data_IF_960781989356
#
_entry.id   IF_960781989356
#
_cell.length_a   1.000
_cell.length_b   1.000
_cell.length_c   1.000
_cell.angle_alpha   90.00
_cell.angle_beta   90.00
_cell.angle_gamma   90.00
#
_symmetry.space_group_name_H-M   'P 1'
#
loop_
_entity.id
_entity.type
_entity.pdbx_description
1 polymer ?
#
# COMPACT_ATOMS: atom_id res chain seq x y z
N UNK A 1 10.65 69.66 7.85
CA UNK A 1 10.21 68.38 8.31
C UNK A 1 10.32 66.79 7.76
N UNK A 2 11.65 66.36 8.14
CA UNK A 2 11.83 65.12 7.29
C UNK A 2 11.48 63.75 8.37
N UNK A 3 9.77 62.97 7.73
CA UNK A 3 9.78 62.11 8.40
C UNK A 3 10.91 60.75 8.50
N UNK A 4 11.34 60.31 9.43
CA UNK A 4 12.33 58.95 9.26
C UNK A 4 11.68 58.07 8.49
N UNK A 5 12.21 57.51 7.15
CA UNK A 5 11.92 56.72 6.87
C UNK A 5 11.59 55.34 6.95
N UNK A 6 10.58 54.28 7.60
CA UNK A 6 10.33 53.04 8.11
C UNK A 6 11.16 52.04 7.47
N UNK A 7 11.88 51.14 7.58
CA UNK A 7 12.21 50.26 6.72
C UNK A 7 11.88 48.97 6.79
N UNK A 8 10.74 48.37 6.29
CA UNK A 8 10.59 47.11 6.70
C UNK A 8 10.92 46.10 5.88
N UNK A 9 10.91 44.60 6.27
CA UNK A 9 11.87 43.50 6.04
C UNK A 9 11.12 42.67 6.03
N UNK A 10 11.13 41.48 4.74
CA UNK A 10 10.21 40.70 4.67
C UNK A 10 11.31 39.37 4.17
N UNK A 11 10.82 38.37 4.87
CA UNK A 11 11.74 36.98 4.32
C UNK A 11 10.30 36.32 4.10
N UNK A 12 10.28 36.04 2.81
CA UNK A 12 9.25 35.06 2.70
C UNK A 12 9.69 33.68 1.58
N UNK A 13 9.10 32.01 2.30
CA UNK A 13 9.29 31.10 1.96
C UNK A 13 8.19 30.71 1.43
N UNK A 14 7.42 31.30 -0.07
CA UNK A 14 6.63 30.67 -0.92
C UNK A 14 7.33 30.02 -1.51
N UNK A 15 6.71 28.51 -1.21
CA UNK A 15 7.01 27.51 -2.57
C UNK A 15 5.43 27.80 -3.64
N UNK A 16 6.24 28.47 -4.92
CA UNK A 16 5.42 28.66 -5.49
C UNK A 16 4.84 27.18 -6.29
N UNK A 17 3.66 26.58 -6.00
CA UNK A 17 2.91 25.50 -6.81
C UNK A 17 1.89 26.41 -7.52
N UNK A 18 2.08 27.15 -9.20
CA UNK A 18 1.10 27.89 -9.50
C UNK A 18 0.26 26.70 -10.37
N UNK A 19 -1.29 27.11 -9.45
CA UNK A 19 -2.73 26.94 -10.22
C UNK A 19 -3.31 27.80 -10.35
N UNK A 20 -3.90 28.13 -11.42
CA UNK A 20 -5.10 29.61 -11.14
C UNK A 20 -6.08 29.71 -10.28
N UNK A 21 -6.48 30.34 -9.22
CA UNK A 21 -7.98 29.89 -8.91
C UNK A 21 -8.75 30.87 -9.97
N UNK A 22 -9.94 29.60 -10.11
CA UNK A 22 -11.11 30.80 -10.40
C UNK A 22 -12.04 31.49 -9.20
N UNK A 23 -12.03 32.70 -9.00
CA UNK A 23 -12.53 33.50 -8.30
C UNK A 23 -14.53 32.84 -8.64
N UNK A 24 -14.88 32.11 -7.15
CA UNK A 24 -16.24 31.61 -7.40
C UNK A 24 -16.68 32.79 -6.23
N UNK A 25 -17.46 33.84 -6.35
CA UNK A 25 -18.34 34.26 -5.51
C UNK A 25 -18.51 33.84 -3.85
N UNK A 26 -18.26 34.49 -3.06
CA UNK A 26 -18.39 34.16 -1.85
C UNK A 26 -20.15 34.16 -1.27
N UNK A 27 -20.45 33.34 -0.73
CA UNK A 27 -22.15 33.19 -0.21
C UNK A 27 -22.05 33.66 0.90
N UNK A 28 -23.05 34.84 2.01
CA UNK A 28 -22.39 35.24 3.21
C UNK A 28 -21.14 34.98 4.04
N UNK A 29 -20.52 35.84 4.06
CA UNK A 29 -19.38 35.94 4.97
C UNK A 29 -19.75 36.05 6.33
N UNK A 30 -19.35 35.37 7.59
CA UNK A 30 -19.42 36.02 8.70
C UNK A 30 -18.35 37.70 8.72
N UNK A 31 -19.42 38.47 8.91
CA UNK A 31 -18.27 39.85 9.22
C UNK A 31 -17.53 40.07 10.25
N UNK A 32 -16.33 39.45 10.09
CA UNK A 32 -14.86 39.64 11.14
C UNK A 32 -15.53 41.00 11.96
N UNK A 33 -15.21 40.76 13.29
CA UNK A 33 -15.45 41.23 14.55
C UNK A 33 -14.05 42.99 14.37
N UNK A 34 -14.92 44.12 14.18
CA UNK A 34 -13.98 45.55 13.90
C UNK A 34 -12.41 45.67 14.35
N UNK A 35 -12.32 44.23 15.88
CA UNK A 35 -11.07 44.63 15.75
C UNK A 35 -9.89 43.70 15.16
N UNK A 36 -10.82 42.11 14.68
CA UNK A 36 -10.50 41.12 13.60
C UNK A 36 -9.94 41.73 12.39
N UNK A 37 -11.12 42.77 11.84
CA UNK A 37 -11.02 43.17 10.29
C UNK A 37 -9.59 44.65 10.86
N UNK A 38 -9.70 45.08 11.63
CA UNK A 38 -8.34 45.70 11.73
C UNK A 38 -7.05 45.44 12.38
N UNK A 39 -6.99 44.49 12.62
CA UNK A 39 -5.22 43.26 12.85
C UNK A 39 -4.96 42.92 11.15
N UNK A 40 -6.45 42.30 10.71
CA UNK A 40 -5.61 41.67 9.47
C UNK A 40 -5.55 42.91 8.16
N UNK A 41 -6.40 44.19 8.43
CA UNK A 41 -5.70 45.24 7.34
C UNK A 41 -4.71 46.05 7.86
N UNK A 42 -3.86 45.68 9.10
CA UNK A 42 -2.98 46.24 9.61
C UNK A 42 -1.84 45.36 9.12
N UNK A 43 -1.84 43.83 9.03
CA UNK A 43 -1.31 42.51 8.13
C UNK A 43 -0.86 43.15 6.92
N UNK A 44 -1.96 43.12 6.55
CA UNK A 44 -1.91 43.30 4.65
C UNK A 44 -1.13 44.42 4.59
N UNK A 45 -1.25 45.76 5.15
CA UNK A 45 -0.97 46.83 4.91
C UNK A 45 0.47 47.06 4.94
N UNK A 46 0.79 45.73 5.68
CA UNK A 46 2.47 46.00 6.66
C UNK A 46 3.36 44.77 5.55
N UNK A 47 2.29 44.10 4.51
CA UNK A 47 3.07 43.52 3.85
C UNK A 47 3.17 43.97 2.67
N UNK A 48 1.84 44.68 2.60
CA UNK A 48 2.28 45.05 0.47
C UNK A 48 3.42 46.73 0.79
N UNK A 49 3.90 46.89 1.89
CA UNK A 49 4.33 48.29 2.11
C UNK A 49 6.06 47.30 2.45
N UNK A 50 6.27 46.28 2.25
CA UNK A 50 7.44 45.69 2.86
C UNK A 50 8.12 45.45 1.85
N UNK A 51 9.35 45.43 2.17
CA UNK A 51 10.85 45.52 1.24
C UNK A 51 11.98 44.32 1.34
N UNK A 52 12.14 43.35 0.27
CA UNK A 52 12.44 42.03 0.75
C UNK A 52 14.07 42.42 1.66
N UNK A 53 14.89 41.91 2.27
CA UNK A 53 15.61 41.98 2.91
C UNK A 53 16.91 41.82 2.03
N UNK A 54 17.80 43.08 1.87
CA UNK A 54 18.96 43.02 1.04
C UNK A 54 19.91 42.58 1.30
N UNK A 55 20.68 41.82 0.31
CA UNK A 55 22.47 41.68 0.75
C UNK A 55 23.21 42.23 0.82
N UNK A 56 22.97 43.46 1.77
CA UNK A 56 23.77 44.82 2.42
C UNK A 56 24.64 43.98 3.39
N UNK A 57 25.84 44.86 4.00
CA UNK A 57 26.36 44.31 4.83
C UNK A 57 25.65 44.34 6.04
N UNK A 58 26.20 42.91 7.02
CA UNK A 58 25.51 42.85 8.37
C UNK A 58 25.92 43.99 9.76
N UNK A 59 24.67 44.21 9.92
CA UNK A 59 24.52 45.09 10.97
C UNK A 59 24.10 44.32 12.54
N UNK A 60 24.09 45.09 13.54
CA UNK A 60 23.82 44.47 14.69
C UNK A 60 22.54 44.91 15.12
N UNK A 61 21.53 44.37 15.25
CA UNK A 61 20.13 44.88 15.51
C UNK A 61 20.07 44.45 17.08
N UNK A 62 19.16 44.92 17.97
CA UNK A 62 18.35 44.66 19.39
C UNK A 62 17.23 44.19 19.15
N UNK A 63 16.60 43.24 19.78
CA UNK A 63 15.16 42.69 19.04
C UNK A 63 14.34 43.62 20.05
N UNK A 64 13.52 44.60 20.49
CA UNK A 64 13.00 44.83 21.14
C UNK A 64 11.55 44.25 21.44
N UNK A 65 10.64 44.09 20.30
CA UNK A 65 9.60 43.46 20.64
C UNK A 65 9.70 42.52 19.59
N UNK A 66 8.58 41.42 19.65
CA UNK A 66 8.20 40.17 19.02
C UNK A 66 6.77 39.91 19.30
N UNK A 67 5.87 40.64 18.30
CA UNK A 67 4.43 40.59 18.08
C UNK A 67 4.27 39.29 16.88
N UNK A 68 3.26 38.83 17.29
CA UNK A 68 2.47 37.25 16.61
C UNK A 68 1.44 37.95 16.32
N UNK A 69 0.63 37.31 15.10
CA UNK A 69 -0.60 37.98 14.65
C UNK A 69 -1.36 36.61 13.59
N UNK A 70 -2.40 36.67 13.37
CA UNK A 70 -2.97 35.67 12.78
C UNK A 70 -3.46 34.15 13.23
N UNK A 71 -2.92 34.15 14.82
CA UNK A 71 -3.11 32.71 15.80
C UNK A 71 -4.25 33.22 16.76
N UNK A 72 -5.22 32.46 16.45
CA UNK A 72 -6.42 32.26 17.40
C UNK A 72 -6.75 31.67 18.65
N UNK A 73 -6.11 30.33 18.24
CA UNK A 73 -6.17 28.86 19.00
C UNK A 73 -4.69 28.59 19.71
N UNK A 74 -3.86 29.15 19.57
CA UNK A 74 -2.23 29.09 19.80
C UNK A 74 -2.11 29.86 20.87
N UNK A 75 -1.33 29.67 21.89
CA UNK A 75 -0.39 30.45 22.53
C UNK A 75 0.71 31.01 21.96
N UNK A 76 0.81 32.56 22.08
CA UNK A 76 1.41 33.48 21.58
C UNK A 76 3.16 33.30 22.38
N UNK A 77 3.41 33.05 23.56
CA UNK A 77 4.45 32.88 23.91
C UNK A 77 4.78 31.43 24.05
N UNK A 78 4.19 30.40 24.05
CA UNK A 78 4.48 29.26 23.21
C UNK A 78 5.77 29.72 21.87
N UNK A 79 4.52 30.49 20.94
CA UNK A 79 5.33 30.75 20.09
C UNK A 79 6.15 31.18 19.52
N UNK A 80 6.24 31.79 20.61
CA UNK A 80 7.78 33.20 20.31
C UNK A 80 8.62 32.26 20.78
N UNK A 81 8.55 31.35 22.25
CA UNK A 81 9.56 30.81 22.64
C UNK A 81 10.11 29.42 21.31
N UNK A 82 8.97 29.11 20.93
CA UNK A 82 9.41 28.08 19.98
C UNK A 82 10.05 28.60 18.74
N UNK A 83 9.66 29.27 17.90
CA UNK A 83 10.55 30.31 17.20
C UNK A 83 11.68 30.35 17.45
N UNK A 84 12.19 30.99 18.64
CA UNK A 84 13.30 31.69 19.03
C UNK A 84 14.01 33.02 18.70
N UNK A 85 12.68 33.46 18.77
CA UNK A 85 12.85 35.10 18.34
C UNK A 85 12.26 35.68 19.56
N UNK A 86 13.12 35.93 20.75
CA UNK A 86 13.46 36.62 22.58
C UNK A 86 13.60 37.85 21.94
N UNK A 87 12.46 38.89 22.86
CA UNK A 87 12.99 40.28 23.13
C UNK A 87 14.14 40.17 23.81
N UNK A 88 14.95 41.09 23.82
CA UNK A 88 16.26 41.17 24.24
C UNK A 88 17.14 41.03 23.30
N UNK A 89 17.97 39.77 22.75
CA UNK A 89 18.34 39.57 21.89
C UNK A 89 18.87 40.42 20.91
N UNK A 90 20.09 40.21 20.31
CA UNK A 90 20.37 40.97 19.83
C UNK A 90 21.17 39.97 18.20
N UNK A 91 20.72 40.45 17.18
CA UNK A 91 20.82 39.64 15.80
C UNK A 91 21.44 39.93 14.95
N UNK A 92 22.35 39.85 14.05
CA UNK A 92 22.86 40.34 13.05
C UNK A 92 21.88 40.55 11.96
N UNK A 93 21.84 41.57 10.80
CA UNK A 93 20.56 41.52 9.52
C UNK A 93 21.81 41.51 8.67
N UNK A 94 21.62 41.13 7.03
CA UNK A 94 20.53 39.65 6.79
C UNK A 94 21.59 39.03 7.79
N UNK A 95 20.94 37.68 7.90
CA UNK A 95 21.39 36.64 8.49
C UNK A 95 20.22 35.29 8.60
N UNK A 96 21.15 34.09 8.65
CA UNK A 96 20.00 32.93 8.71
C UNK A 96 19.09 32.68 10.01
N UNK A 97 19.04 33.42 10.63
CA UNK A 97 18.38 33.61 12.26
C UNK A 97 16.97 33.68 11.64
N UNK A 98 16.20 34.78 11.15
CA UNK A 98 15.28 34.96 10.78
C UNK A 98 14.56 33.48 10.22
N UNK A 99 15.31 33.28 8.99
CA UNK A 99 14.70 31.84 8.32
C UNK A 99 15.01 30.38 9.42
N UNK A 100 15.94 30.09 10.09
CA UNK A 100 15.62 29.51 11.06
C UNK A 100 14.49 29.46 11.68
N UNK A 101 14.19 30.68 12.50
CA UNK A 101 12.77 30.46 13.28
C UNK A 101 11.64 30.29 11.95
N UNK A 102 11.51 30.96 11.17
CA UNK A 102 10.31 30.66 10.16
C UNK A 102 10.66 28.73 9.62
N UNK A 103 11.37 28.43 9.84
CA UNK A 103 11.90 26.94 9.50
C UNK A 103 11.08 26.22 10.87
N UNK A 104 11.62 26.54 11.83
CA UNK A 104 10.76 26.16 13.14
C UNK A 104 9.58 26.08 13.49
N UNK A 105 8.53 27.31 13.02
CA UNK A 105 7.27 27.71 12.91
C UNK A 105 7.00 26.47 12.05
N UNK A 106 6.90 26.24 11.18
CA UNK A 106 6.92 25.56 9.73
C UNK A 106 7.05 24.27 9.72
N UNK A 107 7.87 24.12 10.86
CA UNK A 107 8.15 22.14 10.85
C UNK A 107 7.37 21.91 12.17
N UNK A 108 6.76 22.81 12.91
CA UNK A 108 5.27 22.03 13.80
C UNK A 108 4.18 22.05 13.04
N UNK A 109 4.18 21.90 11.40
CA UNK A 109 2.92 21.87 10.76
C UNK A 109 1.64 22.19 11.12
N UNK A 110 1.42 23.45 12.14
CA UNK A 110 0.19 24.08 12.38
C UNK A 110 -0.36 25.00 11.12
N UNK A 111 0.73 25.80 10.78
CA UNK A 111 0.40 26.62 9.94
C UNK A 111 0.69 26.21 8.28
N UNK A 112 -0.28 27.19 7.66
CA UNK A 112 -0.76 27.02 6.15
C UNK A 112 1.00 27.66 5.57
N UNK A 113 1.04 29.02 6.28
CA UNK A 113 1.70 30.29 6.01
C UNK A 113 2.39 31.12 7.27
N UNK A 114 3.71 31.22 7.21
CA UNK A 114 4.88 32.12 8.08
C UNK A 114 5.52 32.81 7.50
N UNK A 115 4.95 33.64 8.10
CA UNK A 115 5.69 35.44 7.35
C UNK A 115 6.40 36.01 8.45
N UNK A 116 7.51 36.28 8.46
CA UNK A 116 8.32 37.88 9.36
C UNK A 116 8.85 38.89 8.70
N UNK A 117 8.15 39.67 9.80
CA UNK A 117 8.27 41.21 9.03
C UNK A 117 8.88 41.74 10.29
N UNK A 118 9.87 42.45 9.79
CA UNK A 118 10.90 43.81 10.72
C UNK A 118 10.47 45.18 10.53
N UNK A 119 10.67 45.76 11.77
CA UNK A 119 10.54 47.56 11.41
C UNK A 119 11.73 47.58 11.77
N UNK A 120 12.21 48.62 11.44
CA UNK A 120 14.13 48.77 11.79
C UNK A 120 13.88 50.54 12.22
N UNK A 121 13.97 50.62 13.82
CA UNK A 121 14.03 51.80 14.63
C UNK A 121 15.58 52.19 14.93
N UNK A 122 16.71 52.48 14.41
CA UNK A 122 17.89 53.15 14.71
C UNK A 122 18.39 51.54 14.94
N UNK A 123 19.11 51.12 15.91
CA UNK A 123 19.63 49.86 16.22
C UNK A 123 18.79 49.17 17.22
N UNK A 124 17.60 49.19 16.97
CA UNK A 124 16.09 48.56 18.01
C UNK A 124 15.71 48.03 16.77
N UNK A 125 15.14 46.52 16.81
CA UNK A 125 14.37 45.86 15.83
C UNK A 125 13.06 45.92 16.40
N UNK A 126 11.78 45.84 15.67
CA UNK A 126 10.67 45.37 16.29
C UNK A 126 9.97 44.16 15.39
N UNK A 127 9.96 42.96 15.49
CA UNK A 127 9.19 41.47 14.45
C UNK A 127 8.20 41.68 14.64
N UNK A 128 7.29 41.34 13.50
CA UNK A 128 6.18 40.85 13.26
C UNK A 128 6.39 39.83 12.99
N UNK A 129 5.19 38.92 13.66
CA UNK A 129 5.14 37.63 12.87
C UNK A 129 3.91 37.25 12.48
N UNK A 130 3.66 36.71 11.22
CA UNK A 130 2.11 36.63 10.60
C UNK A 130 2.38 35.23 10.42
N UNK A 131 1.42 34.53 10.77
CA UNK A 131 0.96 32.94 11.37
C UNK A 131 -0.19 33.10 10.73
N UNK A 132 -0.42 32.28 9.20
CA UNK A 132 -2.01 31.60 9.23
C UNK A 132 -2.08 29.98 9.67
N UNK A 133 -2.72 29.77 10.07
CA UNK A 133 -3.50 28.64 10.83
C UNK A 133 -3.78 27.73 10.12
N UNK A 134 -3.78 26.23 9.97
CA UNK A 134 -4.13 25.64 8.77
C UNK A 134 -5.83 25.11 8.93
N UNK A 135 -6.88 25.43 8.79
CA UNK A 135 -8.23 24.52 8.72
C UNK A 135 -8.45 23.10 9.53
N UNK A 136 -8.99 23.11 10.07
CA UNK A 136 -9.50 21.91 10.58
C UNK A 136 -10.87 21.52 10.20
N UNK A 137 -11.03 19.98 9.56
CA UNK A 137 -11.91 19.23 9.32
C UNK A 137 -13.40 19.31 10.20
N UNK A 138 -14.04 19.88 10.58
CA UNK A 138 -15.52 19.22 11.42
C UNK A 138 -16.49 18.55 10.61
N UNK A 139 -16.45 18.72 9.13
CA UNK A 139 -17.52 17.22 8.60
C UNK A 139 -16.84 17.07 7.22
N UNK A 140 -17.14 16.05 6.97
CA UNK A 140 -17.19 15.80 5.11
C UNK A 140 -18.33 14.92 4.56
N UNK A 141 -18.72 15.09 3.77
CA UNK A 141 -19.13 14.18 2.60
C UNK A 141 -19.01 13.96 1.12
N UNK A 142 -19.85 13.03 0.44
CA UNK A 142 -19.41 12.65 -0.86
C UNK A 142 -20.89 12.47 -1.64
N UNK A 143 -20.74 13.75 -3.04
CA UNK A 143 -21.68 13.44 -3.72
C UNK A 143 -21.57 12.66 -4.97
N UNK A 144 -22.29 12.87 -6.07
CA UNK A 144 -22.37 12.39 -7.02
C UNK A 144 -22.24 10.35 -6.93
N UNK A 145 -22.41 9.71 -5.71
CA UNK A 145 -22.28 8.48 -5.31
C UNK A 145 -23.54 8.04 -4.60
N UNK A 146 -24.22 6.93 -4.61
CA UNK A 146 -25.05 5.99 -4.00
C UNK A 146 -24.67 6.25 -2.23
N UNK A 147 -25.80 5.95 -1.51
CA UNK A 147 -25.79 5.91 -0.36
C UNK A 147 -24.80 5.01 0.75
N UNK A 148 -24.97 3.68 -0.06
CA UNK A 148 -24.38 2.10 0.18
C UNK A 148 -22.94 2.57 -0.13
N UNK A 149 -22.14 2.98 -1.09
CA UNK A 149 -21.14 3.78 -1.44
C UNK A 149 -20.43 4.86 -0.62
N UNK A 150 -20.97 5.47 -0.29
CA UNK A 150 -20.48 6.51 0.82
C UNK A 150 -20.53 5.78 2.25
N UNK A 151 -20.93 5.08 3.03
CA UNK A 151 -21.14 4.24 3.63
C UNK A 151 -19.73 3.60 3.72
N UNK A 152 -19.16 2.55 2.75
CA UNK A 152 -18.12 1.84 2.31
C UNK A 152 -16.97 2.97 2.46
N UNK A 153 -17.11 3.82 1.53
CA UNK A 153 -15.98 5.07 1.57
C UNK A 153 -15.33 5.77 3.05
N UNK A 154 -16.50 5.96 3.74
CA UNK A 154 -16.55 6.71 5.28
C UNK A 154 -16.06 5.30 6.63
N UNK A 155 -15.83 4.54 5.92
CA UNK A 155 -15.28 3.45 6.71
C UNK A 155 -13.69 3.19 6.41
N UNK A 156 -12.91 3.07 4.76
CA UNK A 156 -12.04 3.27 4.16
C UNK A 156 -11.26 5.05 4.39
N UNK A 157 -11.97 5.51 4.39
CA UNK A 157 -11.66 7.29 4.61
C UNK A 157 -10.79 7.30 6.32
N UNK A 158 -9.32 7.50 6.39
CA UNK A 158 -8.67 7.66 7.71
C UNK A 158 -9.12 9.61 8.23
N UNK A 159 -10.25 10.05 7.43
CA UNK A 159 -10.64 11.45 8.13
C UNK A 159 -11.02 11.56 9.10
N UNK A 160 -11.34 12.50 10.13
CA UNK A 160 -11.44 12.52 11.60
C UNK A 160 -11.96 14.06 11.56
N UNK A 161 -13.15 13.81 12.56
CA UNK A 161 -13.29 15.50 13.07
C UNK A 161 -11.89 16.16 13.86
N UNK A 162 -11.50 17.32 13.41
CA UNK A 162 -10.45 17.82 14.25
C UNK A 162 -9.12 17.58 13.19
N UNK A 163 -9.21 16.56 11.81
CA UNK A 163 -8.20 16.31 11.62
C UNK A 163 -7.83 17.72 10.82
N UNK A 164 -6.09 17.89 10.55
CA UNK A 164 -5.86 19.21 10.10
C UNK A 164 -5.85 19.55 8.31
N UNK A 165 -6.50 19.95 7.95
CA UNK A 165 -6.63 20.19 6.61
C UNK A 165 -5.63 20.93 5.05
N UNK A 166 -4.52 19.46 5.24
CA UNK A 166 -3.34 20.41 4.12
C UNK A 166 -3.73 19.34 2.85
N UNK A 167 -3.01 19.90 1.59
CA UNK A 167 -3.46 19.76 0.31
C UNK A 167 -2.80 17.92 0.33
N UNK A 168 -1.50 17.52 1.21
CA UNK A 168 -1.16 16.09 1.25
C UNK A 168 -2.53 15.39 1.83
N UNK A 169 -3.33 15.87 2.68
CA UNK A 169 -4.34 15.09 3.34
C UNK A 169 -5.74 15.05 2.00
N UNK A 170 -5.72 16.07 1.40
CA UNK A 170 -6.95 16.31 0.25
C UNK A 170 -6.25 15.21 -0.84
N UNK A 171 -5.02 15.27 -1.12
CA UNK A 171 -4.46 14.21 -2.59
C UNK A 171 -4.78 12.64 -2.01
N UNK A 172 -3.83 12.26 -0.23
CA UNK A 172 -4.19 11.16 0.01
C UNK A 172 -6.09 10.98 -0.10
N UNK A 173 -6.46 11.56 0.32
CA UNK A 173 -7.87 10.86 0.21
C UNK A 173 -8.58 10.57 -1.05
N UNK A 174 -8.14 11.80 -1.85
CA UNK A 174 -9.06 11.45 -3.76
C UNK A 174 -8.18 10.53 -4.17
N UNK A 175 -6.85 10.10 -3.78
CA UNK A 175 -6.35 8.71 -4.53
C UNK A 175 -6.92 7.53 -4.06
N UNK A 176 -6.93 7.51 -2.54
CA UNK A 176 -8.51 6.53 -2.17
C UNK A 176 -9.27 6.40 -2.69
N UNK A 177 -10.45 7.42 -2.82
CA UNK A 177 -11.13 7.41 -3.55
C UNK A 177 -11.27 6.93 -4.76
N UNK A 178 -10.04 6.96 -5.85
CA UNK A 178 -10.29 6.57 -7.09
C UNK A 178 -10.08 5.21 -6.87
N UNK A 179 -8.80 4.87 -6.42
CA UNK A 179 -8.54 3.43 -6.09
C UNK A 179 -9.30 2.38 -5.81
N UNK A 180 -10.17 3.08 -4.63
CA UNK A 180 -11.19 2.56 -4.36
C UNK A 180 -12.75 2.11 -5.82
N UNK A 181 -12.55 3.23 -6.61
CA UNK A 181 -13.64 3.20 -7.84
C UNK A 181 -12.58 2.30 -8.71
N UNK A 182 -11.95 2.24 -8.94
CA UNK A 182 -10.25 1.76 -9.75
C UNK A 182 -10.84 -0.17 -9.68
N UNK A 183 -10.82 -0.43 -8.47
CA UNK A 183 -11.32 -1.68 -8.04
C UNK A 183 -12.28 -2.05 -8.26
N UNK A 184 -13.09 -1.42 -8.34
CA UNK A 184 -14.64 -1.57 -8.73
C UNK A 184 -14.91 -1.42 -10.35
N UNK A 185 -13.89 -1.16 -11.15
CA UNK A 185 -14.28 -0.95 -12.82
C UNK A 185 -14.13 0.63 -13.33
N UNK A 186 -14.18 1.46 -12.18
CA UNK A 186 -14.29 2.87 -12.60
C UNK A 186 -13.04 3.11 -12.75
N UNK A 187 -11.79 3.20 -13.33
CA UNK A 187 -10.77 3.29 -13.62
C UNK A 187 -10.63 5.26 -14.07
N UNK A 188 -11.21 5.78 -14.17
CA UNK A 188 -12.01 6.82 -15.27
C UNK A 188 -12.17 8.26 -13.69
N UNK A 189 -12.41 7.61 -12.70
CA UNK A 189 -13.02 8.38 -11.63
C UNK A 189 -12.46 9.82 -11.67
N UNK A 190 -13.18 10.78 -11.59
CA UNK A 190 -12.80 11.99 -11.25
C UNK A 190 -12.99 12.69 -9.57
N UNK A 191 -12.73 12.72 -9.18
CA UNK A 191 -13.06 13.68 -7.49
C UNK A 191 -12.15 14.84 -7.50
N UNK A 192 -13.07 15.36 -7.41
CA UNK A 192 -13.46 17.24 -7.41
C UNK A 192 -13.33 17.20 -5.66
N UNK A 193 -13.07 18.11 -4.95
CA UNK A 193 -12.98 18.98 -3.53
C UNK A 193 -13.35 20.47 -3.59
N UNK A 194 -14.74 20.00 -3.10
CA UNK A 194 -14.93 21.35 -2.19
C UNK A 194 -14.71 21.70 -1.37
N UNK A 195 -14.37 22.67 -0.35
CA UNK A 195 -14.07 23.34 0.82
C UNK A 195 -14.82 24.72 1.26
N UNK A 196 -15.87 24.16 1.98
CA UNK A 196 -16.51 25.31 2.64
C UNK A 196 -16.20 25.67 4.23
N UNK A 197 -16.27 26.92 4.58
CA UNK A 197 -15.74 27.33 5.98
C UNK A 197 -17.18 26.76 6.73
N UNK A 198 -16.85 25.86 7.84
CA UNK A 198 -17.91 26.25 8.95
C UNK A 198 -18.95 27.74 9.60
N UNK A 199 -19.74 27.71 9.30
CA UNK A 199 -20.49 28.96 9.54
C UNK A 199 -20.67 28.77 11.22
N UNK A 200 -20.38 28.29 12.41
CA UNK A 200 -20.56 27.98 13.43
C UNK A 200 -18.97 27.99 14.47
N UNK A 201 -18.12 27.20 13.52
CA UNK A 201 -17.30 27.15 13.78
C UNK A 201 -15.75 27.79 13.47
N UNK A 202 -15.01 28.97 13.51
CA UNK A 202 -14.10 29.79 13.25
C UNK A 202 -12.62 28.34 13.21
N UNK A 203 -12.80 28.84 11.99
CA UNK A 203 -11.15 27.91 11.32
C UNK A 203 -11.76 26.32 11.27
N UNK A 204 -12.71 25.75 11.33
CA UNK A 204 -13.60 24.94 11.00
C UNK A 204 -13.99 24.64 9.28
N UNK A 205 -13.49 23.86 8.89
CA UNK A 205 -14.38 23.65 7.30
C UNK A 205 -15.13 22.57 7.20
N UNK A 206 -15.85 22.25 6.05
CA UNK A 206 -16.34 20.94 5.67
C UNK A 206 -16.12 20.74 4.04
N UNK A 207 -15.42 19.73 4.19
CA UNK A 207 -15.25 18.83 2.82
C UNK A 207 -16.27 18.40 2.34
N UNK A 208 -16.19 18.63 1.01
CA UNK A 208 -17.11 17.78 -0.33
C UNK A 208 -16.37 16.97 -1.24
N UNK A 209 -16.28 15.98 -1.41
CA UNK A 209 -16.01 14.73 -2.44
C UNK A 209 -16.88 14.68 -3.27
N UNK A 210 -16.82 15.54 -4.63
CA UNK A 210 -17.38 15.73 -5.73
C UNK A 210 -17.16 14.62 -6.56
N UNK A 211 -18.04 13.22 -6.50
CA UNK A 211 -17.65 12.10 -7.44
C UNK A 211 -18.01 11.85 -8.75
N UNK A 212 -17.16 11.97 -9.73
CA UNK A 212 -17.78 11.21 -11.14
C UNK A 212 -17.04 9.72 -11.26
N UNK A 213 -17.95 9.25 -11.30
CA UNK A 213 -17.21 7.46 -11.20
C UNK A 213 -17.14 7.19 -13.10
N UNK A 214 -17.60 8.18 -13.78
CA UNK A 214 -17.47 7.63 -15.25
C UNK A 214 -18.13 6.27 -15.61
N UNK A 215 -17.64 5.80 -16.68
CA UNK A 215 -18.30 4.79 -16.82
C UNK A 215 -17.02 3.03 -16.63
N UNK A 216 -17.93 2.16 -16.66
CA UNK A 216 -16.97 0.86 -16.15
C UNK A 216 -16.24 0.98 -17.48
N UNK A 217 -14.76 0.48 -16.65
CA UNK A 217 -13.31 0.01 -18.23
C UNK A 217 -13.74 -1.27 -17.70
N UNK A 218 -13.93 -2.14 -19.16
CA UNK A 218 -13.62 -3.11 -19.05
C UNK A 218 -12.08 -3.84 -20.03
N UNK A 219 -11.69 -5.54 -19.94
CA UNK A 219 -10.72 -5.01 -20.84
C UNK A 219 -11.47 -6.15 -22.03
N UNK A 220 -10.81 -5.24 -23.21
CA UNK A 220 -11.63 -5.80 -24.32
C UNK A 220 -11.01 -6.81 -25.25
N UNK A 221 -9.55 -6.80 -25.10
CA UNK A 221 -8.52 -7.56 -25.63
C UNK A 221 -7.46 -7.80 -25.20
N UNK A 222 -6.37 -9.47 -25.07
CA UNK A 222 -5.47 -9.91 -24.42
C UNK A 222 -4.68 -10.03 -25.59
N UNK A 223 -3.53 -9.59 -25.84
CA UNK A 223 -2.42 -9.66 -27.07
C UNK A 223 -1.21 -9.97 -26.57
N UNK A 224 -0.57 -11.50 -27.08
CA UNK A 224 0.51 -11.41 -26.88
C UNK A 224 1.35 -11.12 -28.13
N UNK A 225 3.38 -11.44 -27.89
CA UNK A 225 4.10 -11.43 -28.81
C UNK A 225 5.03 -12.41 -28.37
N UNK A 226 6.30 -12.45 -28.87
CA UNK A 226 7.30 -13.67 -28.73
C UNK A 226 6.93 -15.54 -28.15
N UNK A 227 5.63 -15.58 -28.33
CA UNK A 227 4.68 -16.98 -28.17
C UNK A 227 4.47 -17.90 -29.75
N UNK A 228 5.86 -18.25 -29.66
CA UNK A 228 5.78 -19.06 -31.04
C UNK A 228 5.46 -20.28 -31.13
N UNK A 229 5.59 -21.35 -29.51
CA UNK A 229 4.78 -22.69 -29.56
C UNK A 229 3.63 -22.60 -29.08
N UNK A 230 2.95 -21.68 -28.22
CA UNK A 230 1.67 -21.89 -27.75
C UNK A 230 0.93 -20.45 -28.76
N UNK A 231 -0.35 -20.70 -29.06
CA UNK A 231 -1.35 -19.33 -29.73
C UNK A 231 -2.04 -18.78 -28.40
N UNK A 232 -2.49 -17.28 -28.95
CA UNK A 232 -3.02 -16.44 -27.80
C UNK A 232 -4.33 -16.86 -26.91
N UNK A 233 -5.00 -17.66 -27.98
CA UNK A 233 -6.59 -18.37 -27.57
C UNK A 233 -5.70 -19.55 -26.06
N UNK A 234 -4.51 -20.04 -26.37
CA UNK A 234 -4.42 -21.23 -25.18
C UNK A 234 -3.27 -19.90 -24.02
N UNK A 235 -2.86 -19.06 -24.26
CA UNK A 235 -2.35 -18.65 -23.35
C UNK A 235 -3.21 -17.97 -22.46
N UNK A 236 -4.24 -16.98 -23.10
CA UNK A 236 -5.35 -16.73 -22.69
C UNK A 236 -6.07 -17.31 -21.23
N UNK A 237 -6.05 -18.64 -21.73
CA UNK A 237 -7.10 -19.86 -20.58
C UNK A 237 -6.20 -19.53 -19.46
N UNK A 238 -4.68 -19.51 -19.13
CA UNK A 238 -4.05 -19.46 -18.33
C UNK A 238 -4.18 -18.46 -17.43
N UNK A 239 -4.92 -17.22 -17.56
CA UNK A 239 -5.60 -16.04 -17.09
C UNK A 239 -6.98 -16.38 -16.53
N UNK A 240 -7.04 -16.82 -14.96
CA UNK A 240 -8.30 -16.88 -13.92
C UNK A 240 -9.06 -15.94 -13.87
N UNK A 241 -8.33 -15.39 -13.40
CA UNK A 241 -9.20 -13.41 -12.83
C UNK A 241 -8.86 -12.78 -14.01
N UNK A 242 -8.22 -12.41 -15.31
CA UNK A 242 -7.99 -11.29 -15.45
C UNK A 242 -8.88 -11.71 -16.93
N UNK A 243 -9.96 -11.78 -17.58
CA UNK A 243 -10.82 -12.00 -18.60
C UNK A 243 -10.86 -11.06 -19.62
N UNK A 244 -10.94 -11.10 -21.00
CA UNK A 244 -11.33 -10.29 -21.96
C UNK A 244 -12.61 -10.64 -21.79
N UNK A 245 -13.28 -9.25 -22.10
CA UNK A 245 -15.28 -9.15 -22.45
C UNK A 245 -15.05 -10.36 -23.62
N UNK A 246 -16.13 -11.52 -22.99
CA UNK A 246 -16.51 -12.45 -23.96
C UNK A 246 -17.90 -12.42 -23.85
N UNK A 247 -18.95 -12.99 -24.88
CA UNK A 247 -20.38 -13.13 -24.98
C UNK A 247 -20.80 -13.97 -23.21
N UNK A 248 -19.69 -14.86 -22.38
CA UNK A 248 -20.14 -15.04 -21.29
C UNK A 248 -20.70 -13.90 -20.07
N UNK A 249 -21.32 -13.37 -20.00
CA UNK A 249 -21.68 -12.12 -18.67
C UNK A 249 -21.26 -12.58 -17.56
N UNK A 250 -21.22 -13.37 -17.21
CA UNK A 250 -21.26 -13.82 -16.04
C UNK A 250 -19.37 -14.23 -15.65
N UNK A 251 -18.75 -13.52 -16.94
CA UNK A 251 -17.50 -13.87 -16.46
C UNK A 251 -17.00 -11.52 -16.48
N UNK A 252 -16.34 -11.64 -15.46
CA UNK A 252 -16.02 -10.05 -14.78
C UNK A 252 -14.58 -10.11 -15.68
N UNK A 253 -14.91 -8.67 -16.40
CA UNK A 253 -13.96 -8.11 -17.28
C UNK A 253 -13.10 -6.85 -17.12
N UNK A 254 -13.00 -7.10 -15.50
CA UNK A 254 -12.35 -6.14 -15.07
C UNK A 254 -10.81 -6.18 -15.16
N UNK A 255 -10.22 -4.84 -14.90
CA UNK A 255 -8.69 -4.83 -14.26
C UNK A 255 -8.71 -4.71 -13.24
N UNK A 256 -8.32 -5.59 -12.08
CA UNK A 256 -7.93 -5.42 -11.28
C UNK A 256 -6.12 -5.80 -11.23
N UNK A 257 -5.53 -5.28 -10.61
CA UNK A 257 -3.50 -4.93 -10.90
C UNK A 257 -3.09 -6.27 -10.29
N UNK A 258 -3.88 -6.71 -8.72
CA UNK A 258 -3.50 -7.87 -7.78
C UNK A 258 -3.30 -9.17 -8.58
N UNK A 259 -4.89 -9.11 -9.04
CA UNK A 259 -5.49 -10.49 -10.00
C UNK A 259 -4.84 -10.42 -11.35
N UNK A 260 -4.18 -9.40 -12.13
CA UNK A 260 -3.43 -9.23 -13.30
C UNK A 260 -1.88 -10.25 -12.96
N UNK A 261 -1.51 -9.90 -11.82
CA UNK A 261 -0.02 -9.76 -11.38
C UNK A 261 -0.47 -11.15 -11.22
N UNK A 262 -1.30 -12.19 -10.21
CA UNK A 262 -1.31 -13.09 -10.07
C UNK A 262 -1.53 -14.06 -11.77
N UNK A 263 -1.97 -13.46 -12.62
CA UNK A 263 -2.31 -14.08 -13.55
C UNK A 263 -1.05 -14.31 -14.62
N UNK A 264 -0.04 -13.07 -14.47
CA UNK A 264 1.46 -13.20 -14.98
C UNK A 264 2.09 -14.33 -14.63
N UNK A 265 2.15 -14.87 -13.24
CA UNK A 265 2.71 -15.57 -12.55
C UNK A 265 2.00 -17.25 -13.00
N UNK A 266 0.72 -17.54 -12.97
CA UNK A 266 -0.04 -18.15 -13.62
C UNK A 266 0.81 -18.53 -15.13
N UNK A 267 0.55 -17.83 -15.99
CA UNK A 267 1.36 -17.74 -17.17
C UNK A 267 2.80 -18.51 -17.94
N UNK A 268 3.86 -17.79 -16.42
CA UNK A 268 4.99 -18.46 -16.16
C UNK A 268 5.00 -19.93 -16.16
N UNK A 269 4.21 -20.31 -14.88
CA UNK A 269 3.74 -21.45 -14.37
C UNK A 269 3.53 -22.29 -15.77
N UNK A 270 2.37 -22.19 -16.71
CA UNK A 270 2.42 -22.65 -17.64
C UNK A 270 3.46 -22.95 -18.36
N UNK A 271 3.71 -22.08 -19.13
CA UNK A 271 5.22 -22.08 -19.54
C UNK A 271 6.53 -23.49 -18.57
N UNK A 272 6.63 -22.91 -17.70
CA UNK A 272 7.43 -23.97 -17.00
C UNK A 272 6.81 -25.67 -17.23
N UNK A 273 5.20 -25.80 -16.75
CA UNK A 273 4.66 -27.32 -16.92
C UNK A 273 4.61 -27.41 -18.14
N UNK A 274 5.69 -26.97 -18.87
CA UNK A 274 5.53 -27.87 -20.29
C UNK A 274 7.26 -27.52 -21.16
N UNK A 275 7.68 -27.32 -20.40
CA UNK A 275 9.21 -27.48 -20.24
C UNK A 275 10.37 -25.91 -20.30
N UNK A 276 9.31 -25.11 -20.25
CA UNK A 276 9.97 -23.80 -20.30
C UNK A 276 10.20 -23.27 -19.85
N UNK A 277 11.40 -23.66 -19.23
CA UNK A 277 12.10 -22.97 -17.82
C UNK A 277 12.47 -21.64 -17.99
N UNK A 278 12.79 -20.95 -18.73
CA UNK A 278 13.58 -19.60 -19.03
C UNK A 278 12.48 -18.57 -19.54
N UNK A 279 11.18 -19.33 -19.64
CA UNK A 279 10.10 -18.37 -20.36
C UNK A 279 9.99 -17.56 -19.01
N UNK A 280 9.89 -15.35 -19.74
CA UNK A 280 9.74 -14.97 -19.36
C UNK A 280 8.80 -13.72 -19.60
N UNK A 281 8.34 -12.67 -18.99
CA UNK A 281 7.64 -11.58 -19.44
C UNK A 281 8.23 -10.63 -19.89
N UNK A 282 8.91 -9.78 -20.80
CA UNK A 282 9.87 -9.16 -20.69
C UNK A 282 9.46 -8.00 -21.04
N UNK A 283 8.18 -7.50 -20.89
CA UNK A 283 7.23 -6.22 -20.77
C UNK A 283 5.74 -6.51 -21.10
N UNK A 284 4.90 -5.45 -20.19
CA UNK A 284 3.71 -5.70 -20.48
C UNK A 284 2.90 -4.48 -20.56
N UNK A 285 2.15 -3.82 -21.30
CA UNK A 285 1.14 -2.70 -21.35
C UNK A 285 -0.05 -2.90 -21.27
N UNK A 286 -0.60 -1.76 -20.57
CA UNK A 286 -2.05 -1.73 -20.27
C UNK A 286 -2.71 -0.28 -21.19
N UNK A 287 -3.30 -0.50 -22.47
CA UNK A 287 -3.35 0.72 -23.16
C UNK A 287 -4.86 1.23 -22.91
N UNK A 288 -5.42 2.29 -23.70
CA UNK A 288 -6.70 2.50 -23.71
C UNK A 288 -7.06 1.97 -25.00
N UNK A 289 -7.93 1.28 -25.40
CA UNK A 289 -8.72 1.03 -26.90
C UNK A 289 -9.58 2.31 -27.11
N UNK A 290 -10.64 2.24 -26.20
CA UNK A 290 -11.72 3.69 -26.10
C UNK A 290 -11.92 3.76 -24.59
N UNK A 291 -13.14 4.32 -24.47
CA UNK A 291 -13.06 5.33 -23.03
C UNK A 291 -14.26 4.19 -22.00
N UNK A 292 -14.40 2.97 -22.68
CA UNK A 292 -14.77 1.84 -21.76
C UNK A 292 -14.23 0.92 -22.24
N UNK A 293 -13.19 0.71 -22.92
CA UNK A 293 -12.20 -0.53 -23.20
C UNK A 293 -10.71 -0.96 -23.14
N UNK A 294 -10.09 -1.57 -22.58
CA UNK A 294 -8.48 -1.33 -22.26
C UNK A 294 -7.74 -2.50 -22.71
N UNK A 295 -6.93 -2.35 -23.74
CA UNK A 295 -6.07 -3.67 -24.39
C UNK A 295 -5.24 -4.02 -23.41
N UNK A 296 -4.47 -5.23 -23.47
CA UNK A 296 -3.61 -5.56 -22.58
C UNK A 296 -2.91 -6.43 -23.64
N UNK A 297 -1.23 -5.86 -23.87
CA UNK A 297 -0.63 -6.82 -24.68
C UNK A 297 0.78 -7.18 -23.40
N UNK A 298 1.33 -8.44 -23.78
CA UNK A 298 2.18 -9.13 -23.15
C UNK A 298 3.12 -9.60 -24.28
N UNK A 299 4.37 -9.51 -23.95
CA UNK A 299 5.58 -9.43 -24.67
C UNK A 299 6.40 -10.54 -24.11
N UNK A 300 6.74 -11.38 -24.76
CA UNK A 300 7.26 -13.01 -23.95
C UNK A 300 8.52 -13.35 -24.38
N UNK A 301 9.33 -14.25 -23.78
CA UNK A 301 10.60 -14.53 -24.18
C UNK A 301 10.54 -16.17 -23.57
N UNK A 302 10.07 -17.29 -24.34
CA UNK A 302 9.36 -18.31 -24.17
C UNK A 302 10.37 -19.56 -23.91
N UNK A 303 11.94 -18.87 -24.43
CA UNK A 303 13.18 -19.78 -24.41
C UNK A 303 13.11 -21.05 -24.50
N UNK A 304 14.63 -21.95 -24.50
CA UNK A 304 14.32 -23.42 -25.14
C UNK A 304 13.40 -24.12 -23.78
N UNK A 305 13.28 -25.46 -24.75
CA UNK A 305 12.40 -26.38 -23.38
C UNK A 305 13.46 -27.76 -23.13
N UNK A 306 13.79 -27.39 -21.97
CA UNK A 306 14.32 -28.30 -20.59
C UNK A 306 13.46 -29.73 -20.89
N UNK A 307 14.28 -30.67 -20.82
CA UNK A 307 14.17 -31.91 -20.44
C UNK A 307 15.04 -32.52 -18.81
N UNK A 308 14.81 -33.68 -18.52
CA UNK A 308 15.70 -34.20 -17.46
C UNK A 308 16.43 -35.30 -17.86
N UNK A 309 17.62 -35.16 -17.60
CA UNK A 309 18.79 -35.66 -18.56
C UNK A 309 19.80 -36.58 -16.97
N UNK A 310 19.24 -36.83 -16.05
CA UNK A 310 19.50 -37.12 -14.64
C UNK A 310 19.10 -36.75 -13.51
N UNK A 311 18.28 -37.88 -12.70
CA UNK A 311 18.35 -37.63 -11.44
C UNK A 311 19.41 -38.27 -10.38
N UNK A 312 19.49 -37.76 -9.34
CA UNK A 312 20.13 -38.20 -7.81
C UNK A 312 19.91 -38.17 -6.86
N UNK A 313 19.80 -38.88 -6.06
CA UNK A 313 19.26 -38.93 -4.32
C UNK A 313 20.40 -39.03 -3.81
N UNK A 314 20.21 -37.87 -2.76
CA UNK A 314 21.45 -37.77 -1.82
C UNK A 314 20.47 -37.99 -0.65
N UNK A 315 21.23 -38.61 0.58
CA UNK A 315 20.72 -38.44 2.01
C UNK A 315 19.81 -39.19 2.55
N UNK A 316 19.17 -40.23 1.75
CA UNK A 316 18.09 -41.22 1.42
C UNK A 316 18.63 -42.16 2.20
N UNK A 317 18.52 -43.01 3.70
CA UNK A 317 19.11 -43.81 5.02
C UNK A 317 17.85 -44.40 4.96
N UNK A 318 16.51 -43.90 5.09
CA UNK A 318 15.19 -44.62 5.63
C UNK A 318 14.62 -45.70 4.00
N UNK A 319 14.46 -44.70 3.12
CA UNK A 319 13.93 -44.82 1.85
C UNK A 319 14.86 -44.91 0.74
N UNK A 320 14.78 -46.53 0.08
CA UNK A 320 15.60 -46.77 -0.89
C UNK A 320 15.33 -46.09 -2.68
N UNK A 321 16.91 -45.91 -3.13
CA UNK A 321 16.38 -45.12 -4.09
C UNK A 321 15.47 -45.64 -5.16
N UNK A 322 15.33 -46.77 -5.50
CA UNK A 322 14.09 -46.97 -6.10
C UNK A 322 12.58 -46.85 -5.98
N UNK A 323 12.47 -46.70 -4.50
CA UNK A 323 10.95 -46.77 -3.89
C UNK A 323 11.07 -44.83 -4.22
N UNK A 324 12.10 -43.83 -3.94
CA UNK A 324 11.82 -42.56 -4.06
C UNK A 324 11.35 -42.40 -5.21
N UNK A 325 12.02 -42.91 -6.67
CA UNK A 325 12.09 -43.21 -8.21
C UNK A 325 10.77 -43.01 -8.20
N UNK A 326 9.98 -44.07 -7.81
CA UNK A 326 8.57 -45.00 -8.38
C UNK A 326 7.87 -43.71 -7.58
N UNK A 327 7.67 -42.87 -6.29
CA UNK A 327 7.12 -42.23 -5.60
C UNK A 327 7.47 -40.93 -6.80
N UNK A 328 8.17 -40.29 -6.65
CA UNK A 328 8.56 -39.04 -7.87
C UNK A 328 7.83 -39.22 -8.84
N UNK A 329 7.96 -40.44 -10.01
CA UNK A 329 7.24 -40.52 -10.82
C UNK A 329 8.20 -39.52 -12.16
N UNK A 330 9.20 -39.27 -11.77
CA UNK A 330 9.88 -38.07 -13.00
C UNK A 330 10.95 -39.14 -13.58
N UNK A 331 11.38 -39.51 -15.08
CA UNK A 331 11.97 -39.93 -15.42
C UNK A 331 13.31 -39.32 -16.05
N UNK A 332 14.16 -40.05 -16.38
CA UNK A 332 15.11 -39.01 -17.56
C UNK A 332 14.71 -39.53 -19.24
N UNK A 333 14.35 -38.04 -19.61
CA UNK A 333 14.11 -37.78 -20.99
C UNK A 333 12.54 -36.86 -20.84
N UNK A 334 12.06 -37.42 -19.57
CA UNK A 334 11.01 -36.43 -19.35
C UNK A 334 10.74 -34.97 -19.57
N UNK A 335 9.66 -34.36 -19.81
CA UNK A 335 10.37 -32.74 -19.76
C UNK A 335 9.99 -32.36 -18.48
N UNK A 336 10.71 -31.06 -18.38
CA UNK A 336 10.94 -30.66 -17.39
C UNK A 336 9.24 -29.53 -16.51
N UNK A 337 9.14 -30.16 -15.74
CA UNK A 337 8.11 -29.59 -15.15
C UNK A 337 8.43 -29.26 -13.57
N UNK A 338 8.50 -28.02 -13.61
CA UNK A 338 9.03 -27.74 -12.19
C UNK A 338 7.86 -27.98 -11.32
N UNK A 339 6.52 -27.70 -11.60
CA UNK A 339 5.24 -27.69 -10.60
C UNK A 339 5.00 -28.79 -10.25
N UNK A 340 5.06 -29.77 -11.15
CA UNK A 340 4.49 -31.10 -10.90
C UNK A 340 5.90 -32.07 -9.69
N UNK A 341 7.00 -31.58 -10.37
CA UNK A 341 8.01 -31.80 -9.66
C UNK A 341 7.81 -31.64 -8.00
N UNK A 342 8.10 -30.61 -7.67
CA UNK A 342 7.32 -29.64 -6.51
C UNK A 342 6.45 -30.04 -5.85
N UNK A 343 5.68 -30.68 -6.39
CA UNK A 343 4.39 -31.08 -5.58
C UNK A 343 4.06 -32.57 -5.81
N UNK A 344 5.62 -33.30 -6.19
CA UNK A 344 5.50 -34.36 -5.60
C UNK A 344 6.02 -34.91 -4.66
N UNK A 345 7.34 -34.06 -4.82
CA UNK A 345 8.33 -33.75 -3.53
C UNK A 345 7.63 -33.12 -2.37
N UNK A 346 6.52 -32.73 -2.47
CA UNK A 346 5.50 -32.04 -1.00
C UNK A 346 6.68 -30.67 -0.49
N UNK A 347 7.03 -29.49 -1.42
CA UNK A 347 7.89 -28.85 -1.28
C UNK A 347 7.52 -27.14 -1.71
N UNK A 348 7.64 -26.02 -1.43
CA UNK A 348 7.23 -24.89 -2.07
C UNK A 348 5.96 -24.32 -2.07
N UNK A 349 5.00 -23.77 -2.87
CA UNK A 349 4.19 -22.94 -2.37
C UNK A 349 2.99 -24.21 -3.14
N UNK A 350 3.26 -25.06 -3.95
CA UNK A 350 2.61 -26.41 -4.89
C UNK A 350 2.26 -27.30 -3.75
N UNK A 351 2.67 -27.48 -2.38
CA UNK A 351 3.01 -28.65 -1.26
C UNK A 351 1.27 -28.36 -0.82
N UNK A 352 0.69 -29.50 -0.93
CA UNK A 352 -0.65 -29.34 -0.47
C UNK A 352 -0.79 -30.84 0.86
N UNK A 353 -0.95 -29.93 1.83
CA UNK A 353 -1.00 -30.83 3.15
C UNK A 353 -1.39 -31.84 3.29
N UNK A 354 -2.87 -32.35 2.19
CA UNK A 354 -3.36 -33.54 2.20
C UNK A 354 -3.19 -34.75 0.99
N UNK A 355 -2.17 -33.73 -0.17
CA UNK A 355 -1.49 -34.90 -1.22
C UNK A 355 -0.50 -35.35 -0.68
N UNK A 356 -0.67 -36.88 -1.66
CA UNK A 356 0.88 -37.95 -1.42
C UNK A 356 1.90 -37.35 -1.72
N UNK A 357 3.09 -37.02 -1.07
CA UNK A 357 4.72 -36.82 -1.71
C UNK A 357 5.07 -37.55 -0.95
N UNK A 358 6.83 -36.96 -1.24
CA UNK A 358 8.04 -37.90 -0.48
C UNK A 358 8.26 -37.69 0.71
N UNK A 359 8.18 -35.82 0.69
CA UNK A 359 8.12 -35.39 2.47
C UNK A 359 7.30 -35.81 3.36
N UNK A 360 5.87 -36.26 2.46
CA UNK A 360 4.57 -36.43 3.40
C UNK A 360 4.85 -38.06 3.80
N UNK A 361 5.59 -38.74 2.91
CA UNK A 361 6.02 -39.96 3.27
C UNK A 361 6.75 -40.11 4.23
N UNK A 362 8.25 -39.20 4.70
CA UNK A 362 9.08 -39.18 5.59
C UNK A 362 8.53 -39.19 6.79
N UNK A 363 7.29 -38.36 6.96
CA UNK A 363 6.41 -37.46 7.88
C UNK A 363 5.92 -38.82 8.60
N UNK A 364 5.29 -39.67 7.58
CA UNK A 364 4.40 -40.55 8.17
C UNK A 364 5.07 -41.43 8.77
N UNK A 365 6.21 -41.50 8.42
CA UNK A 365 7.63 -42.36 9.11
C UNK A 365 7.86 -41.79 10.77
N UNK A 366 7.55 -40.66 10.97
CA UNK A 366 8.17 -40.07 12.43
C UNK A 366 9.24 -39.26 11.68
N UNK A 367 9.38 -38.52 10.87
CA UNK A 367 10.68 -37.75 10.66
C UNK A 367 9.83 -36.36 10.37
N UNK A 368 9.50 -35.98 11.22
CA UNK A 368 8.59 -34.57 11.45
C UNK A 368 9.43 -33.74 10.36
N UNK A 369 10.87 -33.71 11.17
CA UNK A 369 11.92 -32.43 10.68
C UNK A 369 12.22 -33.17 9.18
N UNK A 370 12.14 -33.63 8.49
CA UNK A 370 12.84 -33.85 7.03
C UNK A 370 12.75 -32.55 6.26
N UNK A 371 13.74 -32.63 5.26
CA UNK A 371 13.55 -31.74 3.97
C UNK A 371 13.94 -32.24 2.54
N UNK A 372 13.33 -31.38 1.95
CA UNK A 372 14.40 -32.11 0.58
C UNK A 372 14.34 -30.47 -0.15
N UNK A 373 15.91 -30.60 -0.83
CA UNK A 373 16.02 -29.76 -0.94
C UNK A 373 16.77 -29.83 -2.73
N UNK A 374 15.82 -29.18 -3.78
CA UNK A 374 15.78 -29.88 -5.09
C UNK A 374 17.24 -28.63 -5.75
N UNK A 375 18.28 -29.24 -6.56
CA UNK A 375 19.21 -28.27 -7.22
C UNK A 375 19.26 -28.56 -8.35
N UNK A 376 19.03 -27.78 -9.52
CA UNK A 376 18.52 -28.09 -10.53
C UNK A 376 20.25 -27.34 -11.53
N UNK A 377 20.84 -28.32 -11.99
CA UNK A 377 22.31 -27.85 -13.27
C UNK A 377 21.96 -28.13 -14.25
N UNK A 378 21.67 -26.97 -14.74
CA UNK A 378 21.47 -26.90 -16.86
C UNK A 378 22.85 -27.41 -17.32
N UNK A 379 22.66 -28.23 -18.38
CA UNK A 379 23.93 -29.21 -18.86
C UNK A 379 23.50 -28.97 -20.42
N UNK A 380 24.38 -28.26 -20.95
CA UNK A 380 24.22 -28.22 -22.68
C UNK A 380 22.70 -26.65 -22.90
N UNK A 381 22.33 -27.17 -23.93
CA UNK A 381 21.31 -26.12 -24.00
C UNK A 381 19.70 -26.32 -23.91
N UNK A 382 19.08 -27.95 -23.54
CA UNK A 382 17.96 -27.82 -23.83
C UNK A 382 17.74 -29.22 -22.11
N UNK A 383 19.13 -29.66 -21.67
CA UNK A 383 18.76 -30.68 -20.70
C UNK A 383 19.56 -30.22 -18.82
N UNK A 384 18.66 -31.08 -17.90
CA UNK A 384 18.65 -30.33 -16.61
C UNK A 384 19.02 -31.87 -15.84
N UNK A 385 20.06 -31.86 -14.72
CA UNK A 385 20.55 -32.69 -14.26
C UNK A 385 19.67 -32.24 -12.67
N UNK A 386 19.00 -33.16 -12.10
CA UNK A 386 18.18 -32.75 -10.58
C UNK A 386 18.93 -33.20 -9.16
N UNK A 387 19.75 -32.96 -8.62
CA UNK A 387 20.47 -33.72 -7.53
C UNK A 387 18.98 -33.33 -6.14
N UNK A 388 18.48 -34.42 -5.67
CA UNK A 388 17.70 -34.12 -4.84
C UNK A 388 18.33 -34.65 -3.19
N UNK A 389 18.45 -33.34 -2.70
CA UNK A 389 19.06 -33.45 -0.56
C UNK A 389 18.07 -33.82 -0.41
N UNK A 390 18.06 -34.86 0.73
CA UNK A 390 17.45 -35.26 1.85
C UNK A 390 18.14 -35.13 3.01
N UNK A 391 17.29 -34.12 4.01
CA UNK A 391 18.03 -34.37 5.21
C UNK A 391 16.61 -34.72 6.39
N UNK A 392 16.98 -36.00 6.32
CA UNK A 392 15.87 -36.91 6.78
C UNK A 392 15.82 -36.31 8.92
N UNK A 393 16.67 -36.25 9.38
CA UNK A 393 16.64 -35.66 10.85
C UNK A 393 16.68 -36.84 11.48
N UNK A 394 15.54 -36.50 12.63
CA UNK A 394 15.35 -37.55 13.64
C UNK A 394 13.84 -37.66 14.15
N UNK A 395 13.52 -38.95 14.04
CA UNK A 395 12.59 -39.72 14.31
C UNK A 395 11.80 -39.33 15.74
N UNK A 396 10.42 -38.65 15.73
CA UNK A 396 9.38 -38.15 17.07
C UNK A 396 8.65 -39.45 17.01
N UNK A 397 8.31 -39.31 18.37
CA UNK A 397 7.40 -40.13 19.03
C UNK A 397 6.54 -38.99 19.87
N UNK A 398 4.92 -39.30 19.87
CA UNK A 398 4.13 -38.49 20.79
C UNK A 398 4.54 -38.68 22.30
N UNK A 399 4.67 -37.52 22.63
CA UNK A 399 4.97 -37.70 24.11
C UNK A 399 3.49 -37.12 24.75
N UNK A 400 2.54 -36.94 24.40
CA UNK A 400 1.24 -36.54 24.87
C UNK A 400 0.42 -36.04 23.96
N UNK A 401 -0.76 -35.96 24.51
CA UNK A 401 -2.03 -35.89 23.76
C UNK A 401 -3.14 -34.86 24.59
N UNK A 402 -3.12 -33.61 24.63
CA UNK A 402 -3.88 -32.52 25.38
C UNK A 402 -5.19 -32.15 24.83
N UNK A 403 -6.58 -32.64 25.27
CA UNK A 403 -7.94 -32.26 25.26
C UNK A 403 -8.00 -31.00 25.78
N UNK A 404 -8.89 -30.02 25.20
CA UNK A 404 -9.45 -28.61 25.96
C UNK A 404 -10.48 -28.07 25.23
N UNK A 405 -11.66 -27.74 26.08
CA UNK A 405 -12.82 -27.32 25.56
C UNK A 405 -14.10 -28.37 25.55
N UNK A 406 -13.80 -29.20 25.94
CA UNK A 406 -14.81 -30.12 25.60
C UNK A 406 -15.37 -30.40 27.00
N UNK A 407 -16.47 -28.92 26.91
CA UNK A 407 -17.00 -28.71 27.82
C UNK A 407 -18.40 -30.27 27.75
N UNK A 408 -18.66 -30.84 27.20
CA UNK A 408 -20.07 -31.45 26.50
C UNK A 408 -19.82 -33.03 26.81
N UNK A 409 -18.21 -33.16 26.52
CA UNK A 409 -18.16 -34.65 25.84
C UNK A 409 -16.92 -35.14 26.97
N UNK A 410 -16.61 -35.97 27.57
CA UNK A 410 -15.97 -36.63 28.15
C UNK A 410 -14.64 -37.27 27.75
N UNK A 411 -13.30 -36.94 28.02
CA UNK A 411 -12.27 -36.71 27.47
C UNK A 411 -12.06 -38.47 27.10
N UNK A 412 -12.22 -39.24 27.58
CA UNK A 412 -12.19 -40.28 27.08
C UNK A 412 -13.10 -41.12 25.95
N UNK A 413 -14.15 -40.27 25.57
CA UNK A 413 -15.02 -40.50 24.27
C UNK A 413 -14.36 -39.89 23.35
N UNK A 414 -13.38 -38.66 23.28
CA UNK A 414 -12.96 -37.98 22.42
C UNK A 414 -11.45 -38.80 22.41
N UNK A 415 -10.70 -39.38 23.31
CA UNK A 415 -9.31 -39.92 23.34
C UNK A 415 -9.30 -41.47 22.53
N UNK A 416 -10.76 -41.86 22.52
CA UNK A 416 -11.07 -43.23 21.40
C UNK A 416 -11.36 -43.27 20.06
N UNK A 417 -11.64 -41.58 20.13
CA UNK A 417 -11.71 -41.71 18.72
C UNK A 417 -10.38 -40.79 17.55
N UNK A 418 -9.25 -40.11 18.47
CA UNK A 418 -8.17 -39.85 18.04
C UNK A 418 -7.49 -40.66 17.34
N UNK A 419 -6.98 -40.72 16.33
CA UNK A 419 -5.86 -41.87 16.03
C UNK A 419 -4.50 -42.03 16.52
N UNK A 420 -4.06 -40.44 16.79
CA UNK A 420 -2.76 -40.04 17.83
C UNK A 420 -2.68 -40.40 19.05
N UNK A 421 -1.56 -41.64 19.19
CA UNK A 421 -1.75 -42.15 21.07
C UNK A 421 -0.39 -41.55 21.33
N UNK A 422 -0.07 -41.20 22.43
CA UNK A 422 0.55 -41.27 23.59
C UNK A 422 1.86 -41.90 22.98
N UNK A 423 3.44 -41.77 23.18
CA UNK A 423 4.24 -43.43 23.11
C UNK A 423 4.45 -43.71 21.63
N UNK A 424 3.11 -43.57 20.38
CA UNK A 424 3.58 -43.66 19.42
C UNK A 424 4.35 -42.82 18.58
N UNK A 425 4.99 -43.54 17.10
CA UNK A 425 5.53 -42.59 16.57
C UNK A 425 4.49 -41.24 15.76
N UNK A 426 5.23 -40.24 15.46
CA UNK A 426 4.69 -39.28 15.17
C UNK A 426 4.12 -39.69 13.45
N UNK A 427 2.93 -39.62 12.89
CA UNK A 427 2.71 -39.85 11.78
C UNK A 427 1.62 -38.75 11.42
N UNK A 428 1.94 -38.51 10.48
CA UNK A 428 0.77 -37.11 10.01
C UNK A 428 -0.35 -37.22 9.52
N UNK A 429 -0.37 -38.57 8.33
CA UNK A 429 -1.41 -38.88 8.25
C UNK A 429 -2.61 -39.57 9.09
N UNK A 430 -2.49 -39.75 10.47
CA UNK A 430 -2.71 -39.79 11.73
C UNK A 430 -3.30 -38.73 12.10
N UNK A 431 -2.65 -37.52 12.10
CA UNK A 431 -3.01 -36.25 12.40
C UNK A 431 -3.99 -36.15 11.96
N UNK A 432 -3.55 -35.82 10.25
CA UNK A 432 -4.50 -35.33 9.84
C UNK A 432 -6.18 -35.62 10.21
N UNK A 433 -6.06 -36.98 10.13
CA UNK A 433 -7.29 -37.81 10.15
C UNK A 433 -7.84 -37.67 11.00
N UNK A 434 -7.48 -37.01 12.66
CA UNK A 434 -8.15 -36.85 13.74
C UNK A 434 -8.52 -35.18 13.39
N UNK A 435 -7.78 -34.33 12.72
CA UNK A 435 -8.41 -33.10 12.66
C UNK A 435 -9.90 -32.85 11.63
N UNK A 436 -9.83 -33.79 10.49
CA UNK A 436 -10.74 -34.27 9.60
C UNK A 436 -11.99 -34.82 10.54
N UNK A 437 -11.78 -35.64 11.58
CA UNK A 437 -13.00 -35.95 12.35
C UNK A 437 -13.87 -34.76 12.94
N UNK A 438 -12.88 -33.55 13.64
CA UNK A 438 -13.45 -32.41 14.27
C UNK A 438 -13.48 -31.36 13.80
N UNK A 439 -12.83 -30.92 12.49
CA UNK A 439 -13.10 -29.93 11.37
C UNK A 439 -14.65 -30.01 10.10
N UNK A 440 -14.69 -31.30 10.00
CA UNK A 440 -15.98 -31.66 8.90
C UNK A 440 -17.37 -31.11 9.63
N UNK A 441 -18.08 -30.39 9.13
CA UNK A 441 -19.50 -29.91 9.66
C UNK A 441 -20.13 -31.68 9.67
N UNK A 442 -20.92 -31.63 10.74
CA UNK A 442 -21.64 -32.47 10.73
C UNK A 442 -23.18 -32.41 10.02
N UNK A 443 -23.42 -33.89 9.42
CA UNK A 443 -24.98 -33.72 8.82
C UNK A 443 -25.77 -33.10 9.30
N UNK A 444 -25.78 -32.95 10.33
CA UNK A 444 -26.79 -31.77 10.86
C UNK A 444 -26.47 -30.73 11.02
N UNK A 445 -25.10 -30.17 10.58
CA UNK A 445 -24.97 -28.57 10.92
C UNK A 445 -25.37 -28.31 9.39
N UNK A 446 -25.10 -28.89 8.58
CA UNK A 446 -25.71 -28.83 6.84
C UNK A 446 -27.35 -28.40 6.55
N UNK A 447 -28.31 -28.95 7.54
CA UNK A 447 -29.15 -28.43 7.93
C UNK A 447 -29.61 -27.06 8.27
N UNK A 448 -29.33 -26.19 9.14
CA UNK A 448 -29.53 -24.97 9.78
C UNK A 448 -28.90 -23.84 9.70
N UNK A 449 -28.40 -23.99 8.34
CA UNK A 449 -27.69 -22.55 7.09
C UNK A 449 -28.50 -22.19 6.25
#
# INVERSE_FOLDING_TARGET
>A
MKYPGKLFLILTLSMLSGSPLFAQQPAAADIPSAAEAAEERTAEEFLQNARPLGNGPQKLYHIRKVNIHGVKYLNHDILRSSSGLIPGDSIYLPSSYIGNAISRLWSQRFFSDVQVGATIDGDSLDLEVFLQERPRVNYWRFEGIPKSKQKDLMEKLKLKRGTELSDYVIDKNRKLIRDYFSEKGFRNTEVDVRIDNDSMLKQAVNVTFLIDRKHKVKIGKITFSGNEQFSDRRLRKTFKKTHQKSINIFRGAKLNENDYEDDKELLIDFYNSKGYRNANILSDSVFPINDRRLGIHIDLSEGDKYYIRNISWVGNSIYETSALEEMFGVSKGDTYDKKSMYKRLGIGKEANPDDASILSGYQNAGYLMSQIEPSEIVVGRDSIDLELKIYEGKQFTINNVGISGNNRVDDEVIRREIYTRPGELYDRSMLMQTCLLYTSPSPRDAHES
#
